data_IF_454260014900
#
_entry.id   IF_454260014900
#
_cell.length_a   1.000
_cell.length_b   1.000
_cell.length_c   1.000
_cell.angle_alpha   90.00
_cell.angle_beta   90.00
_cell.angle_gamma   90.00
#
_symmetry.space_group_name_H-M   'P 1'
#
loop_
_entity.id
_entity.type
_entity.pdbx_description
1 polymer ?
#
# COMPACT_ATOMS: atom_id res chain seq x y z
N UNK A 7 -8.14 -40.78 32.04
CA UNK A 7 -7.14 -40.87 30.98
C UNK A 7 -6.00 -39.88 31.18
N UNK A 8 -4.87 -40.10 30.50
CA UNK A 8 -3.68 -39.32 30.73
C UNK A 8 -2.93 -38.99 29.46
N UNK A 9 -1.89 -38.17 29.57
CA UNK A 9 -1.24 -37.61 28.37
C UNK A 9 -0.52 -38.65 27.55
N UNK A 10 -0.67 -38.62 26.23
CA UNK A 10 0.20 -39.41 25.35
C UNK A 10 1.58 -38.76 25.27
N UNK A 11 2.51 -39.48 24.63
CA UNK A 11 3.90 -39.04 24.59
C UNK A 11 4.47 -39.23 23.18
N UNK A 12 5.69 -38.72 23.01
CA UNK A 12 6.51 -38.97 21.81
C UNK A 12 5.77 -38.61 20.53
N UNK A 13 5.29 -37.37 20.49
CA UNK A 13 4.64 -36.86 19.28
C UNK A 13 5.73 -36.38 18.31
N UNK A 14 5.62 -36.80 17.05
CA UNK A 14 6.64 -36.51 16.06
C UNK A 14 5.95 -36.22 14.73
N UNK A 15 6.60 -35.38 13.92
CA UNK A 15 6.18 -35.15 12.54
C UNK A 15 7.09 -36.01 11.66
N UNK A 16 6.55 -37.11 11.15
CA UNK A 16 7.34 -38.05 10.37
C UNK A 16 7.63 -37.49 8.98
N UNK A 17 6.58 -37.11 8.25
CA UNK A 17 6.72 -36.43 6.97
C UNK A 17 5.70 -35.31 6.88
N UNK A 18 6.02 -34.33 6.03
CA UNK A 18 5.23 -33.11 5.89
C UNK A 18 5.22 -32.71 4.42
N UNK A 19 4.06 -32.26 3.95
CA UNK A 19 3.83 -31.76 2.60
C UNK A 19 3.27 -30.33 2.67
N UNK A 20 2.92 -29.77 1.51
CA UNK A 20 2.40 -28.41 1.47
C UNK A 20 1.08 -28.28 2.23
N UNK A 21 0.24 -29.32 2.23
CA UNK A 21 -1.04 -29.24 2.92
C UNK A 21 -1.26 -30.34 3.97
N UNK A 22 -0.40 -31.35 4.03
CA UNK A 22 -0.55 -32.50 4.92
C UNK A 22 0.69 -32.68 5.80
N UNK A 23 0.55 -33.52 6.82
CA UNK A 23 1.67 -33.94 7.66
C UNK A 23 1.35 -35.29 8.30
N UNK A 24 2.35 -36.15 8.43
CA UNK A 24 2.17 -37.47 9.02
C UNK A 24 2.64 -37.45 10.48
N UNK A 25 1.80 -37.90 11.39
CA UNK A 25 2.10 -37.83 12.80
C UNK A 25 2.23 -39.22 13.40
N UNK A 26 2.90 -39.29 14.55
CA UNK A 26 3.13 -40.58 15.19
C UNK A 26 3.30 -40.34 16.68
N UNK A 27 2.49 -41.03 17.48
CA UNK A 27 2.55 -40.89 18.93
C UNK A 27 2.57 -42.27 19.58
N UNK A 28 2.92 -42.30 20.86
CA UNK A 28 2.91 -43.53 21.64
C UNK A 28 2.02 -43.32 22.86
N UNK A 29 1.19 -44.30 23.23
CA UNK A 29 0.23 -44.08 24.31
C UNK A 29 0.85 -44.07 25.70
N UNK A 30 0.21 -43.31 26.59
CA UNK A 30 0.68 -43.09 27.94
C UNK A 30 -0.33 -43.57 28.95
N UNK A 31 -0.39 -42.86 30.08
CA UNK A 31 -1.30 -43.21 31.16
C UNK A 31 -2.71 -43.20 30.63
N UNK A 32 -3.44 -44.29 30.88
CA UNK A 32 -4.83 -44.37 30.48
C UNK A 32 -5.73 -44.69 31.67
N UNK A 33 -5.31 -44.26 32.87
CA UNK A 33 -6.04 -44.58 34.10
C UNK A 33 -6.39 -46.06 34.15
N UNK A 34 -7.67 -46.36 34.11
CA UNK A 34 -8.08 -47.76 34.15
C UNK A 34 -8.91 -48.19 32.96
N UNK A 35 -9.87 -47.38 32.55
CA UNK A 35 -10.70 -47.73 31.40
C UNK A 35 -9.90 -47.57 30.11
N UNK A 36 -10.26 -48.29 29.05
CA UNK A 36 -9.45 -48.26 27.84
C UNK A 36 -9.55 -46.94 27.08
N UNK A 37 -8.54 -46.69 26.26
CA UNK A 37 -8.55 -45.53 25.37
C UNK A 37 -9.42 -45.84 24.15
N UNK A 38 -10.36 -44.94 23.87
CA UNK A 38 -11.30 -45.12 22.78
C UNK A 38 -11.07 -44.15 21.61
N UNK A 39 -10.34 -43.06 21.82
CA UNK A 39 -10.25 -42.04 20.79
C UNK A 39 -8.98 -41.22 20.97
N UNK A 40 -8.40 -40.79 19.85
CA UNK A 40 -7.31 -39.84 19.82
C UNK A 40 -7.68 -38.69 18.89
N UNK A 41 -7.35 -37.46 19.30
CA UNK A 41 -7.61 -36.26 18.49
C UNK A 41 -6.32 -35.44 18.41
N UNK A 42 -6.16 -34.75 17.29
CA UNK A 42 -4.98 -33.95 17.02
C UNK A 42 -5.36 -32.48 17.03
N UNK A 43 -4.54 -31.66 17.69
CA UNK A 43 -4.74 -30.21 17.73
C UNK A 43 -3.45 -29.52 17.29
N UNK A 44 -3.60 -28.40 16.58
CA UNK A 44 -2.49 -27.70 15.99
C UNK A 44 -2.40 -26.27 16.54
N UNK A 45 -1.21 -25.69 16.41
CA UNK A 45 -0.99 -24.32 16.85
C UNK A 45 -0.09 -23.63 15.82
N UNK A 46 -0.39 -22.37 15.53
CA UNK A 46 0.34 -21.56 14.57
C UNK A 46 0.60 -20.18 15.13
N UNK A 47 1.44 -19.38 14.46
CA UNK A 47 1.56 -17.95 14.80
C UNK A 47 0.29 -17.14 14.57
N UNK A 48 -0.73 -17.68 13.90
CA UNK A 48 -2.01 -17.02 13.69
C UNK A 48 -3.13 -17.62 14.54
N UNK A 49 -2.89 -18.75 15.19
CA UNK A 49 -3.93 -19.40 15.98
C UNK A 49 -4.04 -18.78 17.37
N UNK A 50 -5.27 -18.62 17.84
CA UNK A 50 -5.52 -18.32 19.25
C UNK A 50 -5.55 -19.65 20.00
N UNK A 51 -4.43 -20.01 20.63
CA UNK A 51 -4.40 -21.28 21.31
C UNK A 51 -4.43 -22.45 20.34
N UNK A 52 -4.70 -23.63 20.90
CA UNK A 52 -4.72 -24.85 20.10
C UNK A 52 -6.03 -24.98 19.32
N UNK A 53 -5.92 -25.37 18.06
CA UNK A 53 -7.05 -25.49 17.15
C UNK A 53 -7.17 -26.92 16.65
N UNK A 54 -8.40 -27.37 16.44
CA UNK A 54 -8.62 -28.73 15.96
C UNK A 54 -8.29 -28.83 14.47
N UNK A 55 -8.02 -30.05 14.01
CA UNK A 55 -7.62 -30.29 12.64
C UNK A 55 -8.29 -31.55 12.11
N UNK A 56 -8.33 -31.65 10.78
CA UNK A 56 -8.90 -32.78 10.07
C UNK A 56 -7.82 -33.82 9.84
N UNK A 57 -8.18 -35.09 10.01
CA UNK A 57 -7.22 -36.18 10.00
C UNK A 57 -7.71 -37.30 9.11
N UNK A 58 -6.75 -38.08 8.62
CA UNK A 58 -7.04 -39.32 7.90
C UNK A 58 -6.27 -40.40 8.65
N UNK A 59 -6.94 -41.36 9.29
CA UNK A 59 -8.39 -41.58 9.27
C UNK A 59 -9.20 -40.43 9.84
N UNK A 60 -10.44 -40.33 9.37
CA UNK A 60 -11.32 -39.25 9.81
C UNK A 60 -11.50 -39.27 11.32
N UNK A 61 -11.52 -40.45 11.93
CA UNK A 61 -11.55 -40.61 13.37
C UNK A 61 -10.44 -41.58 13.75
N UNK A 62 -9.70 -41.26 14.81
CA UNK A 62 -8.56 -42.07 15.23
C UNK A 62 -8.96 -42.89 16.45
N UNK A 63 -9.15 -44.19 16.26
CA UNK A 63 -9.52 -45.05 17.38
C UNK A 63 -8.31 -45.29 18.30
N UNK A 64 -8.58 -45.91 19.45
CA UNK A 64 -7.53 -46.18 20.42
C UNK A 64 -6.50 -47.19 19.95
N UNK A 65 -6.78 -47.91 18.87
CA UNK A 65 -5.87 -48.90 18.31
C UNK A 65 -5.04 -48.37 17.16
N UNK A 66 -5.22 -47.10 16.77
CA UNK A 66 -4.46 -46.49 15.70
C UNK A 66 -3.48 -45.48 16.32
N UNK A 67 -2.29 -45.37 15.72
CA UNK A 67 -1.20 -44.62 16.33
C UNK A 67 -0.49 -43.69 15.37
N UNK A 68 -0.85 -43.71 14.09
CA UNK A 68 -0.35 -42.78 13.10
C UNK A 68 -1.53 -42.31 12.27
N UNK A 69 -1.47 -41.05 11.85
CA UNK A 69 -2.51 -40.46 11.01
C UNK A 69 -1.88 -39.36 10.19
N UNK A 70 -2.58 -39.00 9.12
CA UNK A 70 -2.22 -37.84 8.31
C UNK A 70 -3.14 -36.69 8.68
N UNK A 71 -2.55 -35.54 9.03
CA UNK A 71 -3.34 -34.34 9.24
C UNK A 71 -3.44 -33.63 7.90
N UNK A 72 -4.65 -33.18 7.54
CA UNK A 72 -4.91 -32.65 6.21
C UNK A 72 -5.47 -31.22 6.32
N UNK A 73 -5.34 -30.49 5.20
CA UNK A 73 -5.87 -29.13 5.13
C UNK A 73 -5.02 -28.07 5.77
N UNK A 74 -3.72 -28.30 5.89
CA UNK A 74 -2.84 -27.35 6.53
C UNK A 74 -2.56 -26.18 5.58
N UNK A 75 -2.02 -25.11 6.17
CA UNK A 75 -1.73 -23.87 5.46
C UNK A 75 -0.29 -23.89 4.96
N UNK A 76 -0.06 -23.73 3.67
CA UNK A 76 1.33 -23.78 3.15
C UNK A 76 2.24 -22.70 3.74
N UNK A 77 3.49 -23.11 4.00
CA UNK A 77 4.58 -22.22 4.43
C UNK A 77 4.29 -21.59 5.79
N UNK A 78 3.72 -22.39 6.69
CA UNK A 78 3.42 -21.97 8.04
C UNK A 78 4.10 -22.92 9.02
N UNK A 79 4.55 -22.36 10.16
CA UNK A 79 5.16 -23.14 11.22
C UNK A 79 4.07 -23.72 12.11
N UNK A 80 3.97 -25.05 12.15
CA UNK A 80 2.89 -25.73 12.87
C UNK A 80 3.47 -26.48 14.06
N UNK A 81 2.80 -26.36 15.20
CA UNK A 81 2.96 -27.25 16.35
C UNK A 81 1.75 -28.17 16.45
N UNK A 82 1.99 -29.42 16.85
CA UNK A 82 0.92 -30.39 17.01
C UNK A 82 0.93 -30.96 18.43
N UNK A 83 -0.23 -31.45 18.85
CA UNK A 83 -0.33 -32.17 20.12
C UNK A 83 -1.52 -33.12 20.01
N UNK A 84 -1.45 -34.22 20.75
CA UNK A 84 -2.45 -35.28 20.68
C UNK A 84 -3.12 -35.42 22.03
N UNK A 85 -4.44 -35.59 22.02
CA UNK A 85 -5.24 -35.72 23.23
C UNK A 85 -5.99 -37.04 23.19
N UNK A 86 -5.87 -37.80 24.27
CA UNK A 86 -6.54 -39.09 24.43
C UNK A 86 -7.87 -38.90 25.13
N UNK A 87 -8.82 -39.77 24.78
CA UNK A 87 -10.15 -39.74 25.37
C UNK A 87 -10.47 -41.13 25.91
N UNK A 88 -11.01 -41.17 27.12
CA UNK A 88 -11.42 -42.40 27.78
C UNK A 88 -12.92 -42.35 27.97
N UNK A 89 -13.52 -43.53 28.12
CA UNK A 89 -14.95 -43.63 28.42
C UNK A 89 -15.33 -42.85 29.70
N UNK A 90 -14.37 -42.55 30.57
CA UNK A 90 -14.65 -41.77 31.78
C UNK A 90 -14.56 -40.28 31.50
N UNK A 91 -13.67 -39.87 30.61
CA UNK A 91 -13.56 -38.45 30.31
C UNK A 91 -12.48 -38.18 29.29
N UNK A 92 -12.21 -36.89 29.10
CA UNK A 92 -11.16 -36.44 28.18
C UNK A 92 -9.85 -36.34 28.94
N UNK A 93 -8.80 -36.89 28.34
CA UNK A 93 -7.49 -36.92 28.98
C UNK A 93 -6.76 -35.59 28.93
N UNK A 94 -5.53 -35.62 29.45
CA UNK A 94 -4.71 -34.43 29.38
C UNK A 94 -3.95 -34.40 28.05
N UNK A 95 -3.73 -33.22 27.49
CA UNK A 95 -3.02 -33.14 26.20
C UNK A 95 -1.58 -33.56 26.33
N UNK A 96 -1.02 -34.06 25.24
CA UNK A 96 0.39 -34.36 25.22
C UNK A 96 1.21 -33.08 25.11
N UNK A 97 2.50 -33.20 25.41
CA UNK A 97 3.41 -32.09 25.20
C UNK A 97 3.56 -31.84 23.70
N UNK A 98 3.74 -30.58 23.31
CA UNK A 98 3.76 -30.26 21.88
C UNK A 98 4.96 -30.86 21.16
N UNK A 99 4.75 -31.20 19.89
CA UNK A 99 5.84 -31.67 19.05
C UNK A 99 6.73 -30.49 18.63
N UNK A 100 7.83 -30.80 17.96
CA UNK A 100 8.73 -29.75 17.51
C UNK A 100 8.09 -29.01 16.34
N UNK A 101 8.29 -27.69 16.29
CA UNK A 101 7.66 -26.89 15.25
C UNK A 101 8.27 -27.18 13.89
N UNK A 102 7.42 -27.44 12.91
CA UNK A 102 7.85 -27.68 11.53
C UNK A 102 7.05 -26.81 10.58
N UNK A 103 7.73 -26.27 9.59
CA UNK A 103 7.14 -25.43 8.56
C UNK A 103 6.64 -26.29 7.41
N UNK A 104 5.43 -26.01 6.92
CA UNK A 104 4.92 -26.78 5.79
C UNK A 104 5.69 -26.42 4.53
N UNK A 105 5.58 -27.29 3.52
CA UNK A 105 6.25 -27.05 2.25
C UNK A 105 5.66 -25.83 1.55
N UNK A 106 6.31 -25.44 0.45
CA UNK A 106 5.89 -24.29 -0.34
C UNK A 106 4.74 -24.64 -1.28
N UNK A 107 3.99 -23.61 -1.63
CA UNK A 107 2.92 -23.71 -2.61
C UNK A 107 2.79 -22.37 -3.29
N UNK A 108 2.13 -22.36 -4.44
CA UNK A 108 1.86 -21.11 -5.13
C UNK A 108 1.06 -20.18 -4.22
N UNK A 109 1.24 -18.87 -4.38
CA UNK A 109 0.35 -17.92 -3.72
C UNK A 109 -0.97 -17.80 -4.47
N UNK A 110 -2.05 -17.65 -3.71
CA UNK A 110 -3.37 -17.55 -4.33
C UNK A 110 -4.01 -16.18 -4.21
N UNK A 111 -3.66 -15.42 -3.18
CA UNK A 111 -4.32 -14.15 -2.86
C UNK A 111 -3.53 -13.02 -3.50
N UNK A 112 -4.23 -12.02 -3.98
CA UNK A 112 -3.74 -10.80 -4.59
C UNK A 112 -3.85 -9.63 -3.62
N UNK A 113 -3.02 -8.60 -3.78
CA UNK A 113 -3.05 -7.48 -2.83
C UNK A 113 -4.37 -6.73 -2.93
N UNK A 114 -4.72 -6.05 -1.84
CA UNK A 114 -5.98 -5.34 -1.74
C UNK A 114 -5.77 -3.83 -1.90
N UNK A 115 -6.80 -3.16 -2.39
CA UNK A 115 -6.85 -1.70 -2.44
C UNK A 115 -5.66 -1.13 -3.22
N UNK A 116 -5.45 -1.65 -4.43
CA UNK A 116 -4.43 -1.07 -5.30
C UNK A 116 -4.85 0.32 -5.71
N UNK A 117 -4.05 1.32 -5.33
CA UNK A 117 -4.29 2.71 -5.71
C UNK A 117 -2.94 3.42 -5.74
N UNK A 118 -2.99 4.75 -5.85
CA UNK A 118 -1.76 5.53 -5.83
C UNK A 118 -1.91 7.00 -6.15
N UNK A 119 -0.85 7.59 -6.68
CA UNK A 119 -0.83 8.99 -7.07
C UNK A 119 0.12 9.81 -6.21
N UNK A 120 0.27 11.06 -6.62
CA UNK A 120 1.16 11.95 -5.94
C UNK A 120 2.61 11.74 -6.36
N UNK A 121 3.50 12.37 -5.62
CA UNK A 121 4.93 12.18 -5.79
C UNK A 121 5.61 13.41 -6.35
N UNK A 122 6.93 13.27 -6.50
CA UNK A 122 7.77 14.32 -7.04
C UNK A 122 7.71 14.32 -8.58
N UNK A 123 8.43 15.26 -9.18
CA UNK A 123 8.38 15.44 -10.63
C UNK A 123 8.79 14.17 -11.36
N UNK A 124 8.09 13.88 -12.46
CA UNK A 124 8.41 12.77 -13.35
C UNK A 124 8.35 11.42 -12.63
N UNK A 125 7.40 11.26 -11.71
CA UNK A 125 7.22 10.03 -10.95
C UNK A 125 5.82 9.47 -11.16
N UNK A 126 5.67 8.19 -10.82
CA UNK A 126 4.38 7.50 -10.80
C UNK A 126 4.34 6.62 -9.56
N UNK A 127 3.37 6.85 -8.69
CA UNK A 127 3.29 6.20 -7.39
C UNK A 127 2.19 5.16 -7.40
N UNK A 128 2.53 3.93 -7.03
CA UNK A 128 1.55 2.85 -6.94
C UNK A 128 1.58 2.29 -5.52
N UNK A 129 0.40 2.12 -4.92
CA UNK A 129 0.28 1.55 -3.58
C UNK A 129 -0.66 0.36 -3.58
N UNK A 130 -0.56 -0.44 -2.51
CA UNK A 130 -1.40 -1.61 -2.28
C UNK A 130 -1.26 -2.00 -0.81
N UNK A 131 -2.12 -2.91 -0.37
CA UNK A 131 -2.04 -3.41 1.00
C UNK A 131 -1.23 -4.70 1.03
N UNK A 132 -0.27 -4.75 1.96
CA UNK A 132 0.66 -5.87 1.98
C UNK A 132 -0.07 -7.18 2.28
N UNK A 133 0.35 -8.25 1.60
CA UNK A 133 -0.27 -9.57 1.82
C UNK A 133 0.34 -10.18 3.07
N UNK A 134 -0.47 -10.70 3.99
CA UNK A 134 0.06 -11.26 5.23
C UNK A 134 0.89 -12.51 4.99
N UNK A 135 1.70 -12.83 5.99
CA UNK A 135 2.63 -13.95 5.88
C UNK A 135 1.90 -15.28 5.71
N UNK A 136 0.83 -15.50 6.50
CA UNK A 136 0.14 -16.79 6.43
C UNK A 136 -0.31 -17.10 5.01
N UNK A 137 -0.69 -16.09 4.24
CA UNK A 137 -1.17 -16.26 2.88
C UNK A 137 -0.08 -16.14 1.83
N UNK A 138 1.16 -15.83 2.21
CA UNK A 138 2.24 -15.75 1.22
C UNK A 138 2.58 -17.12 0.66
N UNK A 139 2.36 -18.17 1.44
CA UNK A 139 2.46 -19.56 1.01
C UNK A 139 3.82 -19.95 0.45
N UNK A 140 4.84 -19.15 0.65
CA UNK A 140 6.15 -19.58 0.26
C UNK A 140 7.18 -18.53 0.63
N UNK A 141 8.41 -18.98 0.67
CA UNK A 141 9.50 -18.06 0.81
C UNK A 141 9.73 -17.32 -0.49
N UNK A 142 10.56 -16.30 -0.43
CA UNK A 142 10.85 -15.54 -1.62
C UNK A 142 9.65 -14.79 -2.13
N UNK A 143 8.70 -14.51 -1.25
CA UNK A 143 7.49 -13.80 -1.64
C UNK A 143 7.89 -12.43 -2.19
N UNK A 144 7.04 -11.90 -3.07
CA UNK A 144 7.28 -10.60 -3.66
C UNK A 144 6.05 -10.15 -4.40
N UNK A 145 6.11 -8.92 -4.92
CA UNK A 145 5.00 -8.34 -5.68
C UNK A 145 5.42 -8.02 -7.10
N UNK A 146 4.48 -8.13 -8.04
CA UNK A 146 4.70 -7.76 -9.44
C UNK A 146 3.79 -6.58 -9.75
N UNK A 147 4.37 -5.45 -10.11
CA UNK A 147 3.60 -4.27 -10.47
C UNK A 147 3.64 -4.11 -11.98
N UNK A 148 2.46 -4.20 -12.59
CA UNK A 148 2.29 -4.04 -14.02
C UNK A 148 1.52 -2.76 -14.28
N UNK A 149 2.03 -1.95 -15.18
CA UNK A 149 1.40 -0.69 -15.52
C UNK A 149 1.59 -0.44 -17.01
N UNK A 150 0.78 0.49 -17.52
CA UNK A 150 0.87 1.04 -18.87
C UNK A 150 0.02 2.31 -18.99
N UNK A 151 0.41 3.23 -19.86
CA UNK A 151 -0.42 4.43 -20.10
C UNK A 151 -1.76 4.08 -20.73
N UNK A 152 -2.80 4.82 -20.34
CA UNK A 152 -4.15 4.51 -20.78
C UNK A 152 -4.26 4.57 -22.29
N UNK A 153 -4.70 3.47 -22.89
CA UNK A 153 -4.91 3.40 -24.32
C UNK A 153 -3.78 2.73 -25.08
N UNK A 154 -2.71 2.35 -24.39
CA UNK A 154 -1.57 1.66 -24.97
C UNK A 154 -1.72 0.15 -24.77
N UNK A 155 -0.81 -0.59 -25.40
CA UNK A 155 -0.85 -2.05 -25.42
C UNK A 155 0.15 -2.67 -24.45
N UNK A 156 1.45 -2.51 -24.72
CA UNK A 156 2.49 -3.21 -23.98
C UNK A 156 2.53 -2.79 -22.52
N UNK A 157 2.83 -3.75 -21.66
CA UNK A 157 2.90 -3.50 -20.25
C UNK A 157 4.34 -3.24 -19.82
N UNK A 158 4.49 -2.92 -18.54
CA UNK A 158 5.79 -2.75 -17.91
C UNK A 158 5.69 -3.38 -16.53
N UNK A 159 6.43 -4.47 -16.32
CA UNK A 159 6.45 -5.13 -15.03
C UNK A 159 7.69 -4.70 -14.24
N UNK A 160 7.49 -4.39 -12.97
CA UNK A 160 8.57 -4.16 -12.02
C UNK A 160 8.37 -5.15 -10.89
N UNK A 161 9.46 -5.77 -10.46
CA UNK A 161 9.41 -6.76 -9.38
C UNK A 161 9.86 -6.10 -8.09
N UNK A 162 8.95 -6.11 -7.11
CA UNK A 162 9.19 -5.60 -5.77
C UNK A 162 9.40 -6.80 -4.86
N UNK A 163 10.67 -7.09 -4.57
CA UNK A 163 11.07 -8.33 -3.94
C UNK A 163 10.95 -8.32 -2.43
N UNK A 164 10.42 -7.25 -1.84
CA UNK A 164 10.20 -7.20 -0.41
C UNK A 164 8.78 -7.62 -0.10
N UNK A 165 8.57 -8.67 0.70
CA UNK A 165 7.19 -9.04 1.04
C UNK A 165 6.47 -7.99 1.87
N UNK A 166 7.19 -7.21 2.67
CA UNK A 166 6.56 -6.23 3.53
C UNK A 166 6.23 -4.93 2.81
N UNK A 167 6.56 -4.82 1.52
CA UNK A 167 6.38 -3.60 0.76
C UNK A 167 4.91 -3.28 0.55
N UNK A 168 4.63 -1.99 0.31
CA UNK A 168 3.28 -1.54 0.02
C UNK A 168 3.26 -0.31 -0.88
N UNK A 169 4.30 -0.14 -1.71
CA UNK A 169 4.47 1.09 -2.48
C UNK A 169 5.51 0.85 -3.55
N UNK A 170 5.28 1.39 -4.74
CA UNK A 170 6.26 1.36 -5.81
C UNK A 170 6.23 2.67 -6.60
N UNK A 171 7.40 3.20 -6.91
CA UNK A 171 7.52 4.46 -7.63
C UNK A 171 8.32 4.23 -8.90
N UNK A 172 7.80 4.71 -10.02
CA UNK A 172 8.49 4.67 -11.31
C UNK A 172 8.88 6.07 -11.73
N UNK A 173 10.16 6.26 -12.02
CA UNK A 173 10.68 7.56 -12.41
C UNK A 173 11.26 7.49 -13.81
N UNK A 174 10.89 8.43 -14.66
CA UNK A 174 11.51 8.56 -15.98
C UNK A 174 11.15 9.93 -16.55
N UNK A 175 12.13 10.59 -17.16
CA UNK A 175 12.00 11.98 -17.58
C UNK A 175 11.22 12.13 -18.88
N UNK A 176 10.76 11.04 -19.49
CA UNK A 176 9.85 11.11 -20.62
C UNK A 176 8.41 10.90 -20.17
N UNK A 177 8.15 11.04 -18.87
CA UNK A 177 6.83 10.79 -18.33
C UNK A 177 5.95 12.02 -18.51
N UNK A 178 4.77 11.88 -19.10
CA UNK A 178 3.88 13.03 -19.21
C UNK A 178 3.32 13.41 -17.86
N UNK A 179 2.94 14.69 -17.67
CA UNK A 179 2.52 15.15 -16.35
C UNK A 179 1.04 14.87 -16.09
N UNK A 180 0.75 14.34 -14.90
CA UNK A 180 -0.62 14.07 -14.45
C UNK A 180 -1.39 13.21 -15.47
N UNK A 181 -0.74 12.12 -15.93
CA UNK A 181 -1.33 11.32 -16.98
C UNK A 181 -1.84 9.97 -16.44
N UNK A 182 -2.86 9.41 -17.07
CA UNK A 182 -3.52 8.24 -16.50
C UNK A 182 -2.74 6.97 -16.82
N UNK A 183 -2.72 6.06 -15.86
CA UNK A 183 -2.04 4.77 -15.99
C UNK A 183 -2.92 3.63 -15.53
N UNK A 184 -3.08 2.64 -16.40
CA UNK A 184 -3.58 1.35 -15.97
C UNK A 184 -2.52 0.68 -15.11
N UNK A 185 -2.95 0.16 -13.96
CA UNK A 185 -2.08 -0.45 -12.96
C UNK A 185 -2.76 -1.70 -12.43
N UNK A 186 -2.00 -2.79 -12.35
CA UNK A 186 -2.41 -3.98 -11.62
C UNK A 186 -1.17 -4.54 -10.92
N UNK A 187 -1.35 -5.13 -9.75
CA UNK A 187 -0.24 -5.80 -9.07
C UNK A 187 -0.55 -7.27 -8.87
N UNK A 188 0.52 -8.05 -8.68
CA UNK A 188 0.41 -9.47 -8.47
C UNK A 188 1.41 -9.95 -7.45
N UNK A 189 1.41 -11.26 -7.21
CA UNK A 189 2.21 -11.89 -6.17
C UNK A 189 2.98 -13.03 -6.80
N UNK A 190 4.10 -13.40 -6.16
CA UNK A 190 4.91 -14.52 -6.61
C UNK A 190 5.84 -14.95 -5.48
N UNK A 191 6.05 -16.27 -5.34
CA UNK A 191 7.03 -16.77 -4.38
C UNK A 191 8.05 -17.64 -5.08
N UNK A 192 8.65 -18.58 -4.36
CA UNK A 192 9.65 -19.42 -5.00
C UNK A 192 9.02 -20.47 -5.91
N UNK A 193 7.79 -20.89 -5.63
CA UNK A 193 7.20 -21.93 -6.46
C UNK A 193 6.78 -21.40 -7.81
N UNK A 194 6.53 -20.11 -7.90
CA UNK A 194 6.08 -19.48 -9.13
C UNK A 194 5.25 -18.25 -8.80
N UNK A 195 4.34 -17.94 -9.71
CA UNK A 195 3.61 -16.69 -9.71
C UNK A 195 2.16 -16.90 -9.32
N UNK A 196 1.56 -15.86 -8.75
CA UNK A 196 0.14 -15.81 -8.51
C UNK A 196 -0.59 -15.03 -9.58
N UNK A 197 -1.88 -14.82 -9.35
CA UNK A 197 -2.69 -14.03 -10.26
C UNK A 197 -2.59 -12.55 -9.89
N UNK A 198 -3.31 -11.72 -10.64
CA UNK A 198 -3.21 -10.29 -10.54
C UNK A 198 -4.47 -9.68 -9.95
N UNK A 199 -4.29 -8.57 -9.23
CA UNK A 199 -5.41 -7.79 -8.76
C UNK A 199 -6.19 -7.23 -9.96
N UNK A 200 -7.41 -6.74 -9.72
CA UNK A 200 -8.12 -6.07 -10.81
C UNK A 200 -7.38 -4.81 -11.23
N UNK A 201 -7.64 -4.39 -12.46
CA UNK A 201 -6.96 -3.22 -13.02
C UNK A 201 -7.62 -1.97 -12.47
N UNK A 202 -6.82 -1.07 -11.94
CA UNK A 202 -7.30 0.25 -11.55
C UNK A 202 -6.50 1.30 -12.32
N UNK A 203 -6.89 2.56 -12.16
CA UNK A 203 -6.27 3.66 -12.89
C UNK A 203 -5.65 4.63 -11.90
N UNK A 204 -4.36 4.87 -12.07
CA UNK A 204 -3.58 5.74 -11.20
C UNK A 204 -2.95 6.85 -12.04
N UNK A 205 -3.07 8.10 -11.59
CA UNK A 205 -2.53 9.23 -12.33
C UNK A 205 -1.11 9.57 -11.87
N UNK A 206 -0.25 9.88 -12.84
CA UNK A 206 1.12 10.19 -12.50
C UNK A 206 1.18 11.47 -11.67
N UNK A 207 2.41 11.84 -11.31
CA UNK A 207 2.63 13.04 -10.51
C UNK A 207 2.41 14.28 -11.35
N UNK A 208 2.17 15.39 -10.67
CA UNK A 208 1.88 16.65 -11.34
C UNK A 208 3.03 17.63 -11.15
N UNK A 209 3.28 18.43 -12.19
CA UNK A 209 4.34 19.43 -12.18
C UNK A 209 3.73 20.83 -12.17
N UNK A 210 4.50 21.79 -11.65
CA UNK A 210 4.04 23.16 -11.59
C UNK A 210 3.83 23.70 -13.00
N UNK A 211 3.06 24.78 -13.15
CA UNK A 211 2.75 25.28 -14.50
C UNK A 211 4.00 25.74 -15.24
N UNK A 212 3.99 25.55 -16.55
CA UNK A 212 5.20 25.78 -17.34
C UNK A 212 5.25 27.18 -17.95
N UNK A 213 4.10 27.79 -18.23
CA UNK A 213 4.02 29.12 -18.83
C UNK A 213 3.65 30.15 -17.78
N UNK A 214 3.90 31.41 -18.09
CA UNK A 214 3.57 32.50 -17.20
C UNK A 214 2.37 33.27 -17.70
N UNK A 215 1.59 33.89 -16.82
CA UNK A 215 0.49 34.75 -17.26
C UNK A 215 0.97 35.79 -18.26
N UNK A 216 0.02 36.28 -19.06
CA UNK A 216 0.34 37.26 -20.09
C UNK A 216 -0.55 38.49 -19.96
N UNK A 217 -0.04 39.62 -20.45
CA UNK A 217 -0.80 40.88 -20.53
C UNK A 217 -1.36 41.26 -19.16
N UNK A 218 -0.45 41.49 -18.21
CA UNK A 218 -0.87 41.92 -16.89
C UNK A 218 -1.25 43.40 -16.92
N UNK A 219 -2.42 43.72 -16.41
CA UNK A 219 -2.91 45.09 -16.22
C UNK A 219 -2.96 45.44 -14.74
N UNK A 220 -2.86 46.73 -14.45
CA UNK A 220 -2.88 47.16 -13.06
C UNK A 220 -3.17 48.66 -12.96
N UNK A 221 -4.11 48.98 -12.08
CA UNK A 221 -4.60 50.35 -11.90
C UNK A 221 -4.91 50.55 -10.43
N UNK A 222 -4.72 51.77 -9.96
CA UNK A 222 -4.96 52.10 -8.57
C UNK A 222 -6.39 52.56 -8.38
N UNK A 223 -7.09 51.94 -7.42
CA UNK A 223 -8.48 52.26 -7.15
C UNK A 223 -8.64 53.35 -6.11
N UNK A 224 -7.75 53.38 -5.12
CA UNK A 224 -7.78 54.37 -4.05
C UNK A 224 -6.38 54.45 -3.45
N UNK A 225 -6.26 55.17 -2.32
CA UNK A 225 -4.98 55.26 -1.63
C UNK A 225 -4.51 53.92 -1.08
N UNK A 226 -5.41 52.94 -0.95
CA UNK A 226 -5.10 51.67 -0.30
C UNK A 226 -5.39 50.45 -1.17
N UNK A 227 -5.90 50.62 -2.38
CA UNK A 227 -6.40 49.51 -3.19
C UNK A 227 -5.82 49.55 -4.60
N UNK A 228 -5.43 48.38 -5.11
CA UNK A 228 -4.90 48.24 -6.46
C UNK A 228 -5.57 47.03 -7.12
N UNK A 229 -6.14 47.25 -8.30
CA UNK A 229 -6.72 46.19 -9.11
C UNK A 229 -5.73 45.71 -10.16
N UNK A 230 -5.76 44.40 -10.41
CA UNK A 230 -4.78 43.78 -11.29
C UNK A 230 -5.42 42.60 -12.01
N UNK A 231 -5.17 42.50 -13.32
CA UNK A 231 -5.79 41.48 -14.15
C UNK A 231 -4.74 40.89 -15.09
N UNK A 232 -5.09 39.75 -15.68
CA UNK A 232 -4.20 39.05 -16.61
C UNK A 232 -5.02 38.11 -17.47
N UNK A 233 -4.33 37.30 -18.28
CA UNK A 233 -4.91 36.33 -19.19
C UNK A 233 -4.15 35.01 -19.09
N UNK A 234 -4.85 33.89 -19.25
CA UNK A 234 -4.17 32.58 -19.19
C UNK A 234 -3.55 32.24 -20.53
N UNK A 235 -2.32 31.70 -20.52
CA UNK A 235 -1.57 31.42 -21.75
C UNK A 235 -2.16 30.26 -22.57
N UNK A 242 -1.78 21.59 -19.61
CA UNK A 242 -1.56 21.42 -18.19
C UNK A 242 -2.58 22.10 -17.28
N UNK A 243 -2.68 21.61 -16.03
CA UNK A 243 -3.68 22.10 -15.09
C UNK A 243 -3.20 23.37 -14.37
N UNK A 244 -4.18 24.21 -14.03
CA UNK A 244 -3.98 25.46 -13.29
C UNK A 244 -5.14 25.64 -12.32
N UNK A 245 -4.84 25.67 -11.01
CA UNK A 245 -5.91 25.87 -10.03
C UNK A 245 -6.22 27.35 -9.84
N UNK A 246 -5.23 28.21 -10.01
CA UNK A 246 -5.40 29.63 -9.78
C UNK A 246 -4.13 30.42 -10.05
N UNK A 247 -4.03 31.59 -9.43
CA UNK A 247 -2.91 32.48 -9.66
C UNK A 247 -2.47 33.11 -8.35
N UNK A 248 -1.16 33.22 -8.16
CA UNK A 248 -0.58 33.93 -7.03
C UNK A 248 0.01 35.24 -7.53
N UNK A 249 -0.55 36.35 -7.07
CA UNK A 249 -0.03 37.68 -7.35
C UNK A 249 0.62 38.22 -6.09
N UNK A 250 1.86 38.68 -6.23
CA UNK A 250 2.65 39.26 -5.15
C UNK A 250 2.82 40.75 -5.39
N UNK A 251 3.06 41.47 -4.30
CA UNK A 251 3.05 42.92 -4.35
C UNK A 251 3.89 43.45 -3.20
N UNK A 252 4.88 44.29 -3.53
CA UNK A 252 5.80 44.86 -2.54
C UNK A 252 6.10 46.30 -2.89
N UNK A 253 6.32 47.12 -1.86
CA UNK A 253 6.60 48.53 -2.08
C UNK A 253 8.02 48.71 -2.60
N UNK A 254 8.25 49.87 -3.21
CA UNK A 254 9.53 50.11 -3.88
C UNK A 254 10.68 50.06 -2.87
N UNK A 255 10.50 50.64 -1.69
CA UNK A 255 11.57 50.67 -0.69
C UNK A 255 11.79 49.32 -0.03
N UNK A 256 10.78 48.47 -0.01
CA UNK A 256 10.93 47.15 0.57
C UNK A 256 11.57 46.20 -0.45
N UNK A 257 12.11 45.11 0.07
CA UNK A 257 12.71 44.07 -0.76
C UNK A 257 11.67 43.07 -1.22
N UNK A 258 11.87 42.53 -2.42
CA UNK A 258 10.91 41.61 -3.00
C UNK A 258 10.68 40.38 -2.13
N UNK A 259 11.68 39.99 -1.33
CA UNK A 259 11.57 38.81 -0.48
C UNK A 259 10.31 38.86 0.38
N UNK A 260 10.12 39.94 1.11
CA UNK A 260 8.85 40.22 1.77
C UNK A 260 7.93 40.92 0.79
N UNK A 261 7.11 40.15 0.11
CA UNK A 261 6.05 40.68 -0.72
C UNK A 261 4.73 40.13 -0.21
N UNK A 262 3.75 41.02 -0.02
CA UNK A 262 2.39 40.57 0.25
C UNK A 262 1.92 39.71 -0.91
N UNK A 263 1.52 38.48 -0.61
CA UNK A 263 1.06 37.53 -1.62
C UNK A 263 -0.37 37.12 -1.29
N UNK A 264 -1.24 37.14 -2.29
CA UNK A 264 -2.58 36.58 -2.15
C UNK A 264 -2.85 35.76 -3.40
N UNK A 265 -3.68 34.74 -3.25
CA UNK A 265 -3.85 33.69 -4.24
C UNK A 265 -5.28 33.64 -4.78
N UNK A 266 -5.37 33.45 -6.08
CA UNK A 266 -6.64 33.22 -6.77
C UNK A 266 -7.06 31.76 -6.76
N UNK A 267 -8.33 31.54 -6.49
CA UNK A 267 -8.94 30.22 -6.52
C UNK A 267 -10.05 30.28 -7.54
N UNK A 268 -9.88 29.54 -8.64
CA UNK A 268 -10.90 29.47 -9.66
C UNK A 268 -10.36 29.98 -10.99
N UNK A 269 -11.29 30.23 -11.90
CA UNK A 269 -10.96 30.68 -13.24
C UNK A 269 -10.82 32.19 -13.32
N UNK A 270 -11.11 32.93 -12.24
CA UNK A 270 -10.99 34.38 -12.27
C UNK A 270 -9.58 34.81 -12.63
N UNK A 271 -9.47 35.85 -13.45
CA UNK A 271 -8.19 36.34 -13.95
C UNK A 271 -7.86 37.73 -13.43
N UNK A 272 -8.36 38.07 -12.24
CA UNK A 272 -8.11 39.37 -11.65
C UNK A 272 -8.15 39.23 -10.13
N UNK A 273 -7.75 40.29 -9.44
CA UNK A 273 -7.76 40.35 -7.99
C UNK A 273 -7.62 41.82 -7.57
N UNK A 274 -7.82 42.07 -6.28
CA UNK A 274 -7.60 43.39 -5.69
C UNK A 274 -6.65 43.28 -4.52
N UNK A 275 -5.61 44.11 -4.51
CA UNK A 275 -4.67 44.18 -3.40
C UNK A 275 -5.07 45.37 -2.52
N UNK A 276 -5.34 45.12 -1.25
CA UNK A 276 -5.85 46.15 -0.36
C UNK A 276 -4.85 46.44 0.76
N UNK A 277 -5.23 47.39 1.62
CA UNK A 277 -4.46 47.74 2.81
C UNK A 277 -3.07 48.25 2.43
N UNK A 278 -3.01 49.08 1.40
CA UNK A 278 -1.74 49.64 0.94
C UNK A 278 -1.57 51.06 1.47
N UNK A 279 -0.41 51.63 1.20
CA UNK A 279 -0.12 52.99 1.64
C UNK A 279 -0.43 53.99 0.53
N UNK A 280 -0.86 55.18 0.95
CA UNK A 280 -1.29 56.18 0.00
C UNK A 280 -0.11 56.90 -0.65
N UNK A 281 -0.26 57.18 -1.94
CA UNK A 281 0.76 57.86 -2.73
C UNK A 281 2.10 57.13 -2.60
N UNK A 282 2.05 55.84 -2.91
CA UNK A 282 3.23 54.97 -2.85
C UNK A 282 3.32 54.13 -4.11
N UNK A 283 4.55 53.90 -4.56
CA UNK A 283 4.80 53.07 -5.74
C UNK A 283 4.87 51.61 -5.31
N UNK A 284 4.16 50.75 -6.03
CA UNK A 284 4.15 49.33 -5.75
C UNK A 284 4.55 48.58 -7.00
N UNK A 285 5.11 47.39 -6.80
CA UNK A 285 5.46 46.46 -7.87
C UNK A 285 4.64 45.20 -7.71
N UNK A 286 4.06 44.74 -8.81
CA UNK A 286 3.18 43.57 -8.80
C UNK A 286 3.52 42.64 -9.96
N UNK A 287 3.37 41.34 -9.72
CA UNK A 287 3.40 40.34 -10.76
C UNK A 287 2.60 39.13 -10.29
N UNK A 288 2.20 38.28 -11.24
CA UNK A 288 1.33 37.14 -10.96
C UNK A 288 1.91 35.87 -11.58
N UNK A 289 1.92 34.79 -10.80
CA UNK A 289 2.33 33.46 -11.24
C UNK A 289 1.11 32.53 -11.32
N UNK A 290 1.18 31.53 -12.19
CA UNK A 290 0.21 30.43 -12.10
C UNK A 290 0.68 29.40 -11.07
N UNK A 291 -0.27 28.64 -10.52
CA UNK A 291 0.08 27.63 -9.54
C UNK A 291 -0.86 26.43 -9.62
N UNK A 292 -0.30 25.24 -9.39
CA UNK A 292 -1.08 24.04 -9.08
C UNK A 292 -0.64 23.49 -7.73
N UNK A 293 -0.96 22.22 -7.46
CA UNK A 293 -0.53 21.62 -6.20
C UNK A 293 0.99 21.49 -6.12
N UNK A 294 1.65 21.38 -7.27
CA UNK A 294 3.09 21.14 -7.30
C UNK A 294 3.89 22.38 -6.93
N UNK A 295 3.36 23.57 -7.18
CA UNK A 295 4.02 24.81 -6.83
C UNK A 295 3.61 25.93 -7.78
N UNK A 296 4.39 27.00 -7.74
CA UNK A 296 4.14 28.18 -8.56
C UNK A 296 4.93 28.10 -9.85
N UNK A 297 4.26 28.41 -10.96
CA UNK A 297 4.91 28.51 -12.24
C UNK A 297 5.77 29.75 -12.37
N UNK A 298 6.10 30.09 -13.61
CA UNK A 298 6.93 31.26 -13.85
C UNK A 298 6.14 32.53 -13.61
N UNK A 299 6.87 33.58 -13.26
CA UNK A 299 6.26 34.88 -12.98
C UNK A 299 5.97 35.62 -14.26
N UNK A 300 4.81 36.27 -14.30
CA UNK A 300 4.50 37.18 -15.39
C UNK A 300 5.39 38.39 -15.31
N UNK A 301 5.31 39.24 -16.34
CA UNK A 301 6.13 40.44 -16.34
C UNK A 301 5.65 41.36 -15.22
N UNK A 302 6.52 42.27 -14.81
CA UNK A 302 6.21 43.09 -13.65
C UNK A 302 5.42 44.31 -14.12
N UNK A 303 4.52 44.81 -13.26
CA UNK A 303 3.82 46.08 -13.50
C UNK A 303 3.93 47.00 -12.30
N UNK A 304 3.90 48.30 -12.59
CA UNK A 304 4.22 49.34 -11.62
C UNK A 304 3.09 50.35 -11.53
N UNK A 305 2.58 50.54 -10.32
CA UNK A 305 1.42 51.38 -10.08
C UNK A 305 1.64 52.18 -8.81
N UNK A 306 1.30 53.47 -8.87
CA UNK A 306 1.35 54.35 -7.71
C UNK A 306 -0.09 54.61 -7.26
N UNK A 307 -0.34 54.47 -5.97
CA UNK A 307 -1.69 54.66 -5.47
C UNK A 307 -2.11 56.12 -5.51
N UNK A 308 -3.41 56.35 -5.40
CA UNK A 308 -3.92 57.71 -5.40
C UNK A 308 -3.58 58.40 -4.07
N UNK A 309 -3.68 59.73 -4.09
CA UNK A 309 -3.40 60.53 -2.90
C UNK A 309 -4.68 60.83 -2.12
#
# INVERSE_FOLDING_TARGET
GSTGSPPGPPEDVTIDEITDTTAQLSWRPGADNHSPITMYVVQARTPFSVGWQAVSTVPEVIDGKTFTATVVGLNPWVEYEFRVVAANLIGIGEPSRPSENRRTEEALPEVTPANVSGGGGSKSELVITWETVPEELQNGGGFGYVVAFRPFGTISWMQAAVASPDASRYVFRNESLPPFSPYEVKVGVANNKGAGSFSPVTVVYSAEEEPTRAPITVLARSLSATDIEISWAPPRENQHKGRIQGYEVRCWRHDEKEENARKIRTVGNQTSAKVTNLQGNALYHLAVKAYNTAGTGPSSAMVNVTTKK
#
